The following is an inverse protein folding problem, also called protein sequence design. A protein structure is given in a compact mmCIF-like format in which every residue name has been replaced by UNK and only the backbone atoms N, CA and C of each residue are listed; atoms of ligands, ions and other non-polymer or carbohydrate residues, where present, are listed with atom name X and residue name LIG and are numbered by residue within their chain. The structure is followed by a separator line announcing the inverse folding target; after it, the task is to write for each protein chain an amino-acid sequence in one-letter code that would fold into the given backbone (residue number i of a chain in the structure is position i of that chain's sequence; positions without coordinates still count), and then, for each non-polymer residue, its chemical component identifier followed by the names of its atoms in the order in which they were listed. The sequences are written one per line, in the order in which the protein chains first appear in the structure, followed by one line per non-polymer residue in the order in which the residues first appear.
data_IF_592790757213
#
_entry.id   IF_592790757213
#
_cell.length_a   1.000
_cell.length_b   1.000
_cell.length_c   1.000
_cell.angle_alpha   90.00
_cell.angle_beta   90.00
_cell.angle_gamma   90.00
#
_symmetry.space_group_name_H-M   'P 1'
#
loop_
_entity.id
_entity.type
_entity.pdbx_description
1 polymer ?
#
# COMPACT_ATOMS: atom_id res chain seq x y z
N UNK A 1 -11.65 -53.29 28.45
CA UNK A 1 -11.45 -51.69 29.53
C UNK A 1 -11.42 -50.07 28.28
N UNK A 2 -13.01 -49.78 28.11
CA UNK A 2 -13.24 -48.84 27.45
C UNK A 2 -13.57 -47.28 27.93
N UNK A 3 -12.90 -46.44 27.50
CA UNK A 3 -12.82 -45.14 28.36
C UNK A 3 -13.74 -44.37 27.28
N UNK A 4 -14.82 -43.69 27.83
CA UNK A 4 -15.79 -43.11 27.21
C UNK A 4 -15.52 -41.87 27.64
N UNK A 5 -14.85 -40.69 26.72
CA UNK A 5 -15.07 -39.09 26.70
C UNK A 5 -16.44 -38.12 26.67
N UNK A 6 -16.69 -37.41 27.65
CA UNK A 6 -17.83 -37.20 27.59
C UNK A 6 -18.19 -35.67 26.47
N UNK A 7 -19.14 -35.77 25.54
CA UNK A 7 -19.31 -35.12 24.16
C UNK A 7 -19.62 -33.64 24.98
N UNK A 8 -19.28 -32.29 24.51
CA UNK A 8 -19.95 -30.48 24.81
C UNK A 8 -20.82 -30.32 24.27
N UNK A 9 -21.85 -30.18 25.31
CA UNK A 9 -22.89 -29.75 24.91
C UNK A 9 -23.13 -28.39 24.33
N UNK A 10 -24.02 -28.34 23.02
CA UNK A 10 -23.85 -26.75 22.73
C UNK A 10 -25.22 -26.01 22.91
N UNK A 11 -24.65 -24.87 23.10
CA UNK A 11 -26.39 -23.91 23.60
C UNK A 11 -26.31 -23.19 22.74
N UNK A 12 -27.22 -22.94 21.53
CA UNK A 12 -27.61 -22.17 20.75
C UNK A 12 -27.84 -20.23 21.56
N UNK A 13 -27.63 -19.59 20.66
CA UNK A 13 -27.56 -17.95 21.09
C UNK A 13 -29.09 -17.74 20.97
N UNK A 14 -29.19 -17.04 21.90
CA UNK A 14 -30.91 -16.72 22.07
C UNK A 14 -31.00 -15.62 21.06
N UNK A 15 -32.29 -15.66 20.64
CA UNK A 15 -33.18 -14.54 19.91
C UNK A 15 -33.11 -13.21 20.62
N UNK A 16 -32.90 -12.29 19.59
CA UNK A 16 -33.05 -10.77 20.46
C UNK A 16 -33.91 -10.08 19.45
N UNK A 17 -35.08 -9.99 20.27
CA UNK A 17 -36.14 -9.24 19.72
C UNK A 17 -35.94 -7.91 19.29
N UNK A 18 -37.01 -7.61 18.19
CA UNK A 18 -37.12 -5.90 17.41
C UNK A 18 -37.99 -5.54 19.00
N UNK A 19 -37.01 -4.14 18.83
CA UNK A 19 -37.44 -3.15 19.01
C UNK A 19 -37.49 -1.88 18.44
N UNK A 20 -38.72 -1.46 17.41
CA UNK A 20 -38.59 -0.28 17.07
C UNK A 20 -38.44 1.10 17.93
N UNK A 21 -37.76 2.07 17.61
CA UNK A 21 -37.94 3.36 17.76
C UNK A 21 -37.15 4.25 17.68
N UNK A 22 -37.81 5.12 16.29
CA UNK A 22 -37.49 6.27 16.14
C UNK A 22 -36.66 7.34 16.21
N UNK A 23 -36.72 7.58 15.53
CA UNK A 23 -35.11 9.26 15.17
C UNK A 23 -34.85 10.41 16.31
N UNK A 24 -33.57 9.80 16.62
CA UNK A 24 -33.28 11.70 16.86
C UNK A 24 -32.10 11.38 18.26
N UNK A 25 -30.80 11.95 17.39
CA UNK A 25 -29.91 12.25 18.21
C UNK A 25 -29.12 13.30 17.82
N UNK A 26 -29.26 14.03 18.90
CA UNK A 26 -28.50 15.67 18.83
C UNK A 26 -27.44 15.52 18.63
N UNK A 27 -26.56 16.62 18.09
CA UNK A 27 -25.39 17.16 17.54
C UNK A 27 -24.81 17.83 19.44
N UNK A 28 -24.19 16.45 20.03
CA UNK A 28 -23.28 16.84 21.14
C UNK A 28 -21.90 17.44 20.75
N UNK A 29 -21.77 18.27 20.55
CA UNK A 29 -20.51 18.92 20.11
C UNK A 29 -19.74 18.41 21.47
N UNK A 30 -18.83 17.38 20.73
CA UNK A 30 -17.31 16.94 21.67
C UNK A 30 -16.35 17.66 20.95
N UNK A 31 -16.49 18.61 22.21
CA UNK A 31 -14.93 19.25 21.90
C UNK A 31 -13.62 18.59 21.72
N UNK A 32 -13.80 17.90 20.61
CA UNK A 32 -12.33 17.30 19.66
C UNK A 32 -11.37 18.58 20.11
N UNK A 33 -10.30 18.97 20.86
CA UNK A 33 -9.25 19.61 20.72
C UNK A 33 -8.54 19.72 19.56
N UNK A 34 -7.99 20.74 19.58
CA UNK A 34 -7.67 21.08 18.27
C UNK A 34 -6.42 20.92 17.83
N UNK A 35 -6.11 20.31 16.84
CA UNK A 35 -5.07 19.07 16.06
C UNK A 35 -3.28 20.11 16.89
N UNK A 36 -2.80 19.47 17.09
CA UNK A 36 -1.44 19.83 17.23
C UNK A 36 -1.13 20.95 16.26
N UNK A 37 -0.26 21.81 16.02
CA UNK A 37 0.22 22.88 14.63
C UNK A 37 1.45 21.94 14.59
N UNK A 38 1.48 21.57 13.60
CA UNK A 38 2.36 20.72 12.82
C UNK A 38 3.37 21.55 12.18
N UNK A 39 4.59 21.92 12.88
CA UNK A 39 5.44 23.35 11.77
C UNK A 39 6.02 22.37 10.62
N UNK A 40 5.41 22.34 9.26
CA UNK A 40 6.16 21.54 8.19
C UNK A 40 7.39 21.95 8.62
N UNK A 41 8.36 21.19 8.36
CA UNK A 41 9.63 20.52 8.43
C UNK A 41 9.46 20.69 6.65
N UNK A 42 9.54 21.63 6.04
CA UNK A 42 9.72 21.77 4.41
C UNK A 42 11.37 20.44 4.03
N UNK A 43 11.16 19.34 4.42
CA UNK A 43 12.57 18.37 4.39
C UNK A 43 13.11 19.26 2.96
N UNK A 44 14.63 19.61 3.39
CA UNK A 44 15.64 19.70 2.03
C UNK A 44 15.41 19.53 0.63
N UNK A 45 15.63 19.71 -0.12
CA UNK A 45 15.68 19.01 -1.64
C UNK A 45 16.39 17.52 -1.42
N UNK A 46 15.45 16.85 -2.09
CA UNK A 46 15.61 14.89 -1.66
C UNK A 46 17.14 14.37 -2.12
N UNK A 47 17.90 13.90 -1.09
CA UNK A 47 18.96 13.99 -1.41
C UNK A 47 18.89 12.08 -1.69
N UNK A 48 20.03 12.07 -2.94
CA UNK A 48 20.19 10.49 -3.77
C UNK A 48 20.76 9.25 -2.86
N UNK A 49 21.44 9.74 -1.81
CA UNK A 49 22.18 8.21 -0.78
C UNK A 49 20.61 7.94 -0.22
N UNK A 50 19.40 8.34 0.36
CA UNK A 50 18.26 7.40 0.14
C UNK A 50 17.75 6.55 -0.01
N UNK A 51 17.88 6.35 -1.50
CA UNK A 51 17.04 5.11 -3.07
C UNK A 51 18.68 4.23 -2.94
N UNK A 52 19.72 3.92 -2.39
CA UNK A 52 21.03 3.64 -2.36
C UNK A 52 20.51 1.60 -1.37
N UNK A 53 21.14 1.07 -1.39
CA UNK A 53 21.22 -0.63 -0.87
C UNK A 53 21.15 0.10 0.98
N UNK A 54 22.05 1.17 1.07
CA UNK A 54 22.32 1.69 2.29
C UNK A 54 23.01 0.67 3.19
N UNK A 55 22.36 -0.70 3.81
CA UNK A 55 22.76 -1.61 3.76
C UNK A 55 24.23 -2.27 2.93
N UNK A 56 25.10 -3.20 3.37
CA UNK A 56 26.14 -3.28 2.77
C UNK A 56 25.52 -4.55 1.87
N UNK A 57 25.91 -5.65 1.18
CA UNK A 57 25.60 -6.65 0.07
C UNK A 57 26.18 -7.69 0.88
N UNK A 58 27.29 -7.68 1.65
CA UNK A 58 27.52 -9.13 2.57
C UNK A 58 26.64 -8.98 4.40
N UNK A 59 25.41 -7.89 4.54
CA UNK A 59 25.02 -8.01 5.58
C UNK A 59 24.07 -9.77 5.77
N UNK A 60 24.80 -9.86 7.29
CA UNK A 60 23.83 -11.27 7.48
C UNK A 60 22.93 -11.25 8.84
N UNK A 61 22.46 -10.37 8.98
CA UNK A 61 21.37 -10.07 9.93
C UNK A 61 19.76 -9.87 9.01
N UNK A 62 19.16 -10.21 9.83
CA UNK A 62 17.64 -9.47 9.45
C UNK A 62 17.39 -8.54 8.38
N UNK A 63 16.65 -8.37 7.42
CA UNK A 63 16.74 -7.16 6.18
C UNK A 63 15.33 -7.66 5.60
N UNK A 64 14.92 -6.59 5.56
CA UNK A 64 13.40 -6.29 4.38
C UNK A 64 13.97 -5.06 3.87
N UNK A 65 14.04 -5.30 2.28
CA UNK A 65 14.52 -3.52 1.82
C UNK A 65 13.69 -3.98 0.28
N UNK A 66 12.96 -2.88 0.02
CA UNK A 66 12.35 -3.01 -1.53
C UNK A 66 12.62 -1.39 -1.79
N UNK A 67 12.84 -1.27 -3.13
CA UNK A 67 12.49 -0.42 -3.98
C UNK A 67 11.38 -0.71 -5.32
N UNK A 68 10.40 0.46 -5.14
CA UNK A 68 9.64 -0.03 -6.35
C UNK A 68 8.31 1.38 -6.54
N UNK A 69 7.47 0.97 -7.67
CA UNK A 69 6.33 2.22 -8.14
C UNK A 69 5.40 1.21 -8.06
N UNK A 70 4.46 1.99 -7.75
CA UNK A 70 3.14 1.15 -8.25
C UNK A 70 2.42 2.72 -9.08
N UNK A 71 1.72 2.04 -10.45
CA UNK A 71 1.33 3.06 -11.23
C UNK A 71 0.11 3.27 -11.47
N UNK A 72 -0.65 4.08 -11.26
CA UNK A 72 -2.20 3.91 -11.55
C UNK A 72 -2.23 4.95 -12.87
N UNK A 73 -3.31 4.63 -13.95
CA UNK A 73 -2.99 5.28 -15.34
C UNK A 73 -4.36 4.89 -15.88
N UNK A 74 -5.05 6.18 -16.49
CA UNK A 74 -5.93 5.76 -18.15
C UNK A 74 -4.50 5.77 -18.98
N UNK A 75 -4.92 5.06 -19.46
CA UNK A 75 -3.92 4.59 -21.21
C UNK A 75 -5.07 5.82 -22.23
N UNK A 76 -3.89 6.07 -22.89
CA UNK A 76 -4.95 6.58 -23.91
C UNK A 76 -6.08 6.02 -25.21
N UNK A 77 -6.27 4.43 -25.07
CA UNK A 77 -7.43 3.78 -25.29
C UNK A 77 -7.90 3.65 -24.38
N UNK A 78 -8.00 4.56 -23.31
CA UNK A 78 -9.32 4.48 -22.22
C UNK A 78 -8.99 3.26 -21.33
N UNK A 79 -8.07 2.91 -21.46
CA UNK A 79 -8.09 1.63 -20.20
C UNK A 79 -7.51 1.90 -19.28
N UNK A 80 -8.44 1.85 -17.59
CA UNK A 80 -7.69 1.42 -16.63
C UNK A 80 -6.61 0.49 -16.17
N UNK A 81 -5.79 1.36 -16.19
CA UNK A 81 -4.18 -0.02 -16.13
C UNK A 81 -3.90 0.50 -14.10
N UNK A 82 -3.62 -0.50 -13.73
CA UNK A 82 -2.57 -0.63 -12.31
C UNK A 82 -1.25 -1.58 -12.44
N UNK A 83 -0.46 -1.04 -12.22
CA UNK A 83 0.64 -1.91 -12.69
C UNK A 83 2.12 -1.80 -11.06
N UNK A 84 2.32 -2.51 -10.72
CA UNK A 84 3.09 -2.92 -9.72
C UNK A 84 4.60 -3.45 -9.96
N UNK A 85 5.87 -2.79 -9.71
CA UNK A 85 6.94 -2.67 -9.96
C UNK A 85 7.71 -2.91 -8.80
N UNK A 86 8.19 -3.91 -8.20
CA UNK A 86 9.45 -3.76 -6.83
C UNK A 86 10.74 -4.57 -7.23
N UNK A 87 11.37 -4.35 -6.60
CA UNK A 87 12.72 -5.35 -6.42
C UNK A 87 13.01 -5.08 -4.64
N UNK A 88 13.27 -6.50 -4.28
CA UNK A 88 13.06 -6.64 -3.11
C UNK A 88 14.49 -7.36 -2.01
N UNK A 89 14.79 -6.99 -1.51
CA UNK A 89 16.11 -7.89 -0.74
C UNK A 89 15.36 -8.07 0.68
N UNK A 90 15.49 -10.06 0.88
CA UNK A 90 15.02 -9.97 2.01
C UNK A 90 15.49 -11.61 2.97
N UNK A 91 16.10 -11.33 3.93
CA UNK A 91 17.00 -12.18 4.51
C UNK A 91 16.49 -12.38 6.05
N UNK A 92 16.65 -13.28 6.55
CA UNK A 92 16.43 -12.85 7.93
C UNK A 92 15.48 -14.46 8.89
N UNK A 93 15.00 -14.22 9.61
CA UNK A 93 14.33 -14.92 10.44
C UNK A 93 12.87 -15.15 10.19
N UNK A 94 12.11 -13.81 9.48
CA UNK A 94 10.84 -13.24 8.72
C UNK A 94 10.40 -14.38 7.31
N UNK A 95 11.61 -14.68 6.76
CA UNK A 95 11.49 -15.37 5.41
C UNK A 95 11.61 -16.63 5.44
N UNK A 96 10.97 -17.25 4.44
CA UNK A 96 11.39 -18.71 4.45
C UNK A 96 12.15 -19.04 3.66
N UNK A 97 12.94 -18.64 2.72
CA UNK A 97 14.17 -18.65 2.32
C UNK A 97 14.87 -17.33 2.01
N UNK A 98 16.26 -16.66 2.13
CA UNK A 98 16.55 -15.50 1.91
C UNK A 98 16.68 -15.38 0.29
N UNK A 99 16.42 -14.11 -0.35
CA UNK A 99 16.04 -14.10 -1.50
C UNK A 99 16.09 -12.62 -1.96
N UNK A 100 16.56 -12.43 -3.11
CA UNK A 100 16.68 -10.91 -3.60
C UNK A 100 15.27 -11.88 -4.98
N UNK A 101 14.66 -10.25 -4.99
CA UNK A 101 12.92 -10.37 -5.60
C UNK A 101 12.60 -9.60 -6.61
N UNK A 102 12.05 -10.26 -8.08
CA UNK A 102 11.79 -8.83 -8.96
C UNK A 102 10.53 -9.54 -9.24
N UNK A 103 9.47 -8.12 -8.63
CA UNK A 103 8.13 -8.23 -8.58
C UNK A 103 7.41 -7.27 -9.90
N UNK A 104 6.32 -7.93 -10.33
CA UNK A 104 6.06 -7.50 -11.54
C UNK A 104 4.34 -8.14 -11.32
N UNK A 105 3.14 -7.12 -11.21
CA UNK A 105 1.90 -7.86 -11.41
C UNK A 105 1.25 -6.18 -11.88
N UNK A 106 0.25 -6.45 -12.97
CA UNK A 106 -0.64 -6.12 -13.98
C UNK A 106 -1.76 -5.96 -14.09
N UNK A 107 -2.99 -5.06 -13.85
CA UNK A 107 -4.95 -5.44 -14.03
C UNK A 107 -4.71 -4.29 -15.29
N UNK A 108 -5.52 -4.62 -16.34
CA UNK A 108 -6.21 -3.66 -17.32
C UNK A 108 -7.42 -3.92 -16.84
N UNK A 109 -8.13 -3.21 -17.26
CA UNK A 109 -9.57 -2.98 -17.19
C UNK A 109 -10.58 -1.90 -18.27
N UNK A 110 -11.37 -2.25 -18.67
CA UNK A 110 -12.28 -1.09 -19.67
C UNK A 110 -14.18 -1.32 -19.29
N UNK A 111 -13.81 -0.93 -18.13
CA UNK A 111 -15.03 -0.77 -17.33
C UNK A 111 -16.28 0.42 -17.67
N UNK A 112 -17.39 0.31 -18.01
CA UNK A 112 -17.91 2.02 -18.03
C UNK A 112 -18.11 2.26 -16.72
N UNK A 113 -19.02 3.37 -16.29
CA UNK A 113 -19.02 3.86 -15.10
C UNK A 113 -19.75 3.14 -14.02
N UNK A 114 -21.15 2.36 -14.77
CA UNK A 114 -21.75 1.75 -13.74
C UNK A 114 -20.80 0.37 -13.81
N UNK A 115 -20.28 -0.05 -14.21
CA UNK A 115 -19.72 -1.50 -13.95
C UNK A 115 -18.14 -1.07 -12.81
N UNK A 116 -18.24 -0.02 -12.79
CA UNK A 116 -16.94 0.37 -11.65
C UNK A 116 -17.59 0.26 -10.68
N UNK A 117 -18.88 0.81 -9.95
CA UNK A 117 -19.63 0.49 -8.99
C UNK A 117 -19.72 -0.50 -8.19
N UNK A 118 -19.03 -2.02 -8.78
CA UNK A 118 -18.89 -3.16 -8.57
C UNK A 118 -17.62 -4.05 -8.66
N UNK A 119 -17.17 -5.06 -8.32
CA UNK A 119 -15.86 -5.52 -8.26
C UNK A 119 -16.25 -6.70 -9.07
N UNK A 120 -15.07 -6.57 -9.97
CA UNK A 120 -15.44 -8.03 -10.96
C UNK A 120 -14.10 -8.69 -10.72
N UNK A 121 -14.09 -9.94 -11.19
CA UNK A 121 -13.33 -11.29 -11.50
C UNK A 121 -11.84 -11.05 -12.97
N UNK A 122 -11.27 -9.90 -12.73
CA UNK A 122 -10.59 -9.01 -13.38
C UNK A 122 -9.45 -10.51 -14.13
N UNK A 123 -8.89 -10.90 -15.10
CA UNK A 123 -7.84 -11.46 -15.52
C UNK A 123 -6.61 -10.39 -15.18
N UNK A 124 -5.27 -10.87 -14.70
CA UNK A 124 -3.70 -10.53 -14.27
C UNK A 124 -2.68 -11.12 -14.55
N UNK A 125 -1.70 -10.35 -14.41
CA UNK A 125 -0.35 -10.85 -14.53
C UNK A 125 0.28 -10.80 -12.85
N UNK A 126 1.17 -11.89 -12.86
CA UNK A 126 1.48 -11.63 -11.66
C UNK A 126 2.66 -12.74 -11.31
N UNK A 127 3.68 -11.72 -11.08
CA UNK A 127 5.22 -12.62 -11.29
C UNK A 127 6.12 -12.29 -10.09
N UNK A 128 6.54 -13.09 -9.41
CA UNK A 128 7.90 -12.62 -8.36
C UNK A 128 7.78 -13.25 -6.81
N UNK A 129 6.31 -13.49 -6.72
CA UNK A 129 5.81 -13.72 -5.24
C UNK A 129 5.66 -15.34 -4.69
N UNK A 130 6.14 -16.00 -5.94
CA UNK A 130 6.35 -17.63 -5.71
C UNK A 130 7.53 -17.60 -4.81
N UNK A 131 8.01 -18.64 -4.29
CA UNK A 131 9.20 -19.13 -4.00
C UNK A 131 9.89 -19.63 -5.25
N UNK A 132 9.56 -20.25 -6.00
CA UNK A 132 10.42 -20.81 -7.41
C UNK A 132 10.67 -19.47 -8.37
N UNK A 133 10.26 -17.64 -7.67
CA UNK A 133 10.69 -16.86 -8.81
C UNK A 133 11.92 -16.34 -7.77
N UNK A 134 12.28 -16.94 -6.95
CA UNK A 134 13.24 -16.00 -5.97
C UNK A 134 14.79 -16.03 -6.61
N UNK A 135 15.32 -15.34 -6.17
CA UNK A 135 16.91 -15.38 -7.10
C UNK A 135 17.02 -15.66 -5.25
N UNK A 136 18.73 -16.40 -5.46
CA UNK A 136 19.67 -16.25 -5.12
C UNK A 136 20.02 -14.67 -3.94
N UNK A 137 20.08 -14.35 -2.92
CA UNK A 137 21.01 -12.97 -2.40
C UNK A 137 22.73 -12.49 -2.96
N UNK A 138 21.83 -11.26 -3.81
CA UNK A 138 23.08 -11.16 -4.42
C UNK A 138 23.06 -11.25 -6.17
N UNK A 139 22.05 -11.34 -6.43
CA UNK A 139 21.51 -11.57 -7.83
C UNK A 139 20.77 -10.19 -8.26
N UNK A 140 20.11 -9.17 -7.05
CA UNK A 140 20.07 -7.82 -7.40
C UNK A 140 21.21 -6.71 -7.72
N UNK A 141 21.83 -6.05 -8.39
CA UNK A 141 22.78 -5.82 -8.99
C UNK A 141 22.07 -3.72 -8.01
N UNK A 142 23.23 -3.17 -7.90
CA UNK A 142 22.78 -1.60 -7.80
C UNK A 142 23.98 -1.06 -7.88
N UNK A 143 23.54 -0.07 -8.63
CA UNK A 143 24.72 1.09 -9.00
C UNK A 143 24.21 2.54 -8.30
N UNK A 144 25.29 2.63 -7.94
CA UNK A 144 25.21 4.06 -7.02
C UNK A 144 25.76 5.29 -7.34
N UNK A 145 25.91 6.24 -7.91
CA UNK A 145 26.24 7.84 -8.18
C UNK A 145 25.85 9.08 -7.32
N UNK A 146 26.53 10.38 -7.36
CA UNK A 146 25.96 11.32 -6.84
C UNK A 146 24.93 11.63 -7.39
N UNK A 147 24.40 11.22 -8.45
CA UNK A 147 22.93 11.95 -8.85
C UNK A 147 22.22 10.78 -9.23
N UNK A 148 22.54 9.53 -9.22
CA UNK A 148 21.46 8.79 -9.34
C UNK A 148 22.11 7.16 -8.89
N UNK A 149 20.85 6.43 -8.59
CA UNK A 149 20.83 4.76 -7.91
C UNK A 149 19.85 4.40 -9.14
N UNK A 150 20.78 2.82 -9.01
CA UNK A 150 19.80 2.35 -9.84
C UNK A 150 20.19 0.36 -9.45
N UNK A 151 18.65 -0.07 -9.55
CA UNK A 151 18.21 -1.50 -9.04
C UNK A 151 17.95 -2.41 -10.34
N UNK A 152 18.62 -3.90 -10.27
CA UNK A 152 18.82 -4.62 -11.44
C UNK A 152 18.61 -5.13 -11.17
N UNK A 153 17.10 -6.32 -11.67
CA UNK A 153 17.36 -8.00 -11.77
C UNK A 153 16.09 -7.96 -12.78
N UNK A 154 16.93 -9.82 -12.88
CA UNK A 154 15.79 -10.24 -14.44
C UNK A 154 15.50 -9.26 -15.10
N UNK A 155 16.07 -8.40 -15.86
CA UNK A 155 16.01 -8.09 -16.97
C UNK A 155 15.03 -6.57 -16.41
N UNK A 156 14.39 -5.93 -15.39
CA UNK A 156 13.85 -4.85 -14.99
C UNK A 156 15.13 -4.39 -14.05
N UNK A 157 14.62 -2.67 -14.74
CA UNK A 157 15.83 -1.58 -14.13
C UNK A 157 14.86 -0.78 -13.30
N UNK A 158 15.19 -0.57 -12.24
CA UNK A 158 14.18 0.85 -11.70
C UNK A 158 14.89 2.12 -11.19
N UNK A 159 15.19 3.10 -11.76
CA UNK A 159 16.19 3.79 -11.23
C UNK A 159 15.39 5.36 -10.51
N UNK A 160 16.38 6.16 -9.90
CA UNK A 160 16.24 6.95 -9.13
C UNK A 160 17.30 8.13 -9.19
N UNK A 161 16.67 9.42 -9.50
CA UNK A 161 17.65 10.48 -9.56
C UNK A 161 16.64 11.87 -9.43
N UNK A 162 16.33 11.78 -8.58
CA UNK A 162 15.30 12.97 -7.80
C UNK A 162 15.56 14.65 -8.11
N UNK A 163 14.15 14.78 -8.71
CA UNK A 163 12.93 15.02 -9.19
C UNK A 163 12.71 13.48 -9.68
N UNK A 164 13.24 13.00 -10.15
CA UNK A 164 12.81 12.10 -11.26
C UNK A 164 13.11 10.50 -11.42
N UNK A 165 11.86 9.82 -11.76
CA UNK A 165 12.65 8.38 -11.72
C UNK A 165 12.32 7.67 -13.09
N UNK A 166 12.71 6.42 -12.62
CA UNK A 166 12.49 5.81 -13.86
C UNK A 166 12.11 4.12 -13.89
N UNK A 167 11.69 3.80 -14.36
CA UNK A 167 11.01 2.12 -14.82
C UNK A 167 11.42 1.48 -16.26
N UNK A 168 12.17 0.55 -16.75
CA UNK A 168 12.69 0.01 -17.75
C UNK A 168 12.85 -1.44 -17.49
N UNK A 169 13.04 -1.96 -19.11
CA UNK A 169 12.94 -3.38 -19.40
C UNK A 169 11.64 -4.03 -19.45
N UNK A 170 11.76 -5.37 -18.78
CA UNK A 170 10.80 -6.59 -18.99
C UNK A 170 10.88 -7.89 -18.15
N UNK A 171 10.25 -7.85 -17.30
CA UNK A 171 10.30 -9.37 -16.43
C UNK A 171 8.71 -9.48 -16.53
N UNK A 172 8.55 -11.12 -16.20
CA UNK A 172 6.95 -11.37 -16.10
C UNK A 172 5.91 -11.07 -17.22
N UNK A 173 6.61 -11.64 -18.44
CA UNK A 173 5.76 -11.03 -19.66
C UNK A 173 5.36 -9.44 -19.52
N UNK A 174 5.73 -8.21 -18.56
CA UNK A 174 5.58 -6.73 -18.58
C UNK A 174 6.66 -6.24 -19.00
N UNK A 175 6.68 -5.65 -19.88
CA UNK A 175 7.50 -4.61 -20.38
C UNK A 175 6.83 -3.01 -20.41
N UNK A 176 8.43 -2.14 -19.76
CA UNK A 176 7.94 -0.88 -19.31
C UNK A 176 9.04 0.04 -19.48
N UNK A 177 8.87 1.15 -20.34
CA UNK A 177 9.22 2.16 -20.55
C UNK A 177 8.76 3.48 -20.25
N UNK A 178 8.37 3.86 -18.59
CA UNK A 178 8.29 4.72 -17.86
C UNK A 178 8.77 5.76 -16.94
N UNK A 179 8.89 6.82 -17.39
CA UNK A 179 9.49 8.08 -16.85
C UNK A 179 8.56 8.67 -15.95
N UNK A 180 9.01 9.27 -14.22
CA UNK A 180 8.10 9.58 -13.28
C UNK A 180 8.97 10.78 -12.59
N UNK A 181 7.98 11.67 -12.09
CA UNK A 181 8.07 12.58 -12.14
C UNK A 181 8.02 12.98 -10.44
N UNK A 182 8.22 13.41 -9.38
CA UNK A 182 7.95 13.59 -8.06
C UNK A 182 6.72 14.81 -7.82
N UNK A 183 5.57 14.50 -7.30
CA UNK A 183 4.39 15.52 -7.14
C UNK A 183 4.09 15.76 -5.76
N UNK A 184 4.92 14.94 -4.64
CA UNK A 184 5.01 15.39 -3.51
C UNK A 184 5.99 15.64 -2.50
N UNK A 185 5.81 16.03 -1.33
CA UNK A 185 6.93 15.62 -0.50
C UNK A 185 7.50 14.48 -0.44
N UNK A 186 8.51 13.51 -0.07
CA UNK A 186 8.53 12.42 0.90
C UNK A 186 7.81 12.27 2.39
N UNK A 187 6.96 11.53 2.42
CA UNK A 187 6.18 11.02 3.86
C UNK A 187 7.23 9.87 4.23
N UNK A 188 7.64 10.48 5.57
CA UNK A 188 8.51 8.99 6.47
C UNK A 188 7.70 8.52 7.05
N UNK A 189 7.38 7.45 6.51
CA UNK A 189 6.07 6.29 7.37
C UNK A 189 6.65 5.92 8.52
N UNK A 190 8.07 5.13 7.99
CA UNK A 190 8.85 4.42 9.39
C UNK A 190 9.68 4.99 9.93
N UNK A 191 10.24 6.20 9.21
CA UNK A 191 11.76 6.88 9.93
C UNK A 191 12.41 7.56 8.60
N UNK A 192 13.22 8.49 9.11
CA UNK A 192 13.85 8.49 7.65
C UNK A 192 15.28 8.37 7.43
N UNK A 193 15.72 8.03 6.54
CA UNK A 193 16.86 7.23 6.56
C UNK A 193 18.41 7.77 6.62
N UNK A 194 18.48 8.97 7.21
CA UNK A 194 19.62 9.45 8.26
C UNK A 194 19.49 8.64 9.04
N UNK A 195 18.54 7.92 9.69
CA UNK A 195 18.47 7.34 10.91
C UNK A 195 19.19 5.80 10.99
N UNK A 196 18.59 5.36 9.98
CA UNK A 196 19.06 4.11 9.82
C UNK A 196 21.06 3.82 9.54
N UNK A 197 21.36 2.58 10.59
CA UNK A 197 22.66 2.49 10.49
C UNK A 197 22.77 0.87 10.24
N UNK A 198 23.66 0.47 10.13
CA UNK A 198 24.01 -0.98 9.33
C UNK A 198 24.11 -1.76 10.87
N UNK A 199 23.54 -1.56 12.24
CA UNK A 199 23.48 -2.11 13.22
C UNK A 199 21.98 -2.53 13.67
N UNK A 200 20.97 -1.50 13.39
CA UNK A 200 19.33 -1.87 13.91
C UNK A 200 18.86 -0.93 13.09
N UNK A 201 17.65 -0.99 12.65
CA UNK A 201 16.49 0.34 12.75
C UNK A 201 15.57 -0.27 11.46
N UNK A 202 15.07 1.32 11.36
CA UNK A 202 14.06 0.79 10.21
C UNK A 202 13.76 2.57 9.38
N UNK A 203 14.10 2.88 8.21
CA UNK A 203 13.95 3.87 7.64
C UNK A 203 12.63 3.71 6.10
N UNK A 204 11.93 4.21 6.13
CA UNK A 204 10.92 4.38 4.96
C UNK A 204 9.88 5.69 4.42
N UNK A 205 9.48 5.37 3.16
CA UNK A 205 8.42 6.59 3.46
C UNK A 205 8.22 6.33 1.57
N UNK A 206 7.18 7.55 1.58
CA UNK A 206 6.39 6.95 0.36
C UNK A 206 6.06 8.54 -0.67
N UNK A 207 6.34 8.61 -1.60
CA UNK A 207 6.14 9.58 -2.64
C UNK A 207 4.93 9.41 -3.74
N UNK A 208 4.41 10.45 -3.84
CA UNK A 208 3.44 10.68 -5.42
C UNK A 208 4.46 11.39 -5.80
N UNK A 209 4.07 10.43 -7.23
CA UNK A 209 4.92 10.59 -8.49
C UNK A 209 4.08 11.04 -9.76
N UNK A 210 4.23 11.33 -10.64
CA UNK A 210 2.88 11.35 -11.85
C UNK A 210 3.97 11.18 -12.61
N UNK A 211 3.57 9.88 -13.64
CA UNK A 211 3.98 8.73 -14.42
C UNK A 211 3.74 8.97 -16.55
N UNK A 212 4.45 8.78 -17.07
CA UNK A 212 4.48 9.03 -18.33
C UNK A 212 5.15 7.40 -18.94
N UNK A 213 4.58 6.93 -19.99
CA UNK A 213 5.65 6.14 -21.31
C UNK A 213 4.62 4.93 -21.37
N UNK A 214 5.45 4.27 -21.83
CA UNK A 214 4.81 2.57 -22.13
C UNK A 214 5.03 1.84 -21.47
N UNK A 215 3.82 0.54 -21.24
CA UNK A 215 3.48 -0.57 -20.55
C UNK A 215 3.37 -1.47 -21.66
N UNK A 216 4.18 -2.61 -22.11
CA UNK A 216 3.59 -3.60 -22.83
C UNK A 216 3.31 -4.77 -22.22
N UNK A 217 2.05 -5.77 -22.50
CA UNK A 217 1.82 -6.85 -22.08
C UNK A 217 1.21 -7.86 -23.17
N UNK A 218 1.11 -8.91 -23.06
CA UNK A 218 0.53 -10.00 -23.79
C UNK A 218 0.72 -9.19 -25.33
N UNK A 219 1.47 -8.82 -26.07
CA UNK A 219 1.78 -8.07 -27.19
C UNK A 219 0.90 -6.72 -27.49
N UNK A 220 0.21 -6.54 -26.53
CA UNK A 220 -0.47 -5.10 -26.50
C UNK A 220 0.44 -3.97 -25.68
N UNK A 221 0.63 -2.76 -26.18
CA UNK A 221 1.27 -1.79 -25.43
C UNK A 221 0.27 -0.55 -25.27
N UNK A 222 0.32 -0.52 -24.19
CA UNK A 222 -0.60 0.89 -23.53
C UNK A 222 -0.06 2.01 -22.98
N UNK A 223 -0.38 3.06 -23.93
CA UNK A 223 0.49 4.36 -24.00
C UNK A 223 -0.02 5.24 -22.81
N UNK A 224 0.37 5.62 -22.13
CA UNK A 224 0.25 6.69 -20.54
C UNK A 224 0.64 8.10 -20.51
N UNK A 225 0.14 8.52 -21.22
CA UNK A 225 0.09 10.75 -21.18
C UNK A 225 0.27 11.11 -19.91
N UNK A 226 -0.89 10.93 -18.67
CA UNK A 226 -1.07 11.33 -17.59
C UNK A 226 -1.36 9.82 -16.89
N UNK A 227 -0.02 9.25 -15.95
CA UNK A 227 -0.32 8.53 -14.91
C UNK A 227 -0.11 9.16 -13.69
N UNK A 228 -0.91 8.60 -12.03
CA UNK A 228 0.04 8.65 -11.01
C UNK A 228 0.61 7.48 -10.55
N UNK A 229 1.38 7.54 -9.77
CA UNK A 229 2.37 6.37 -8.93
C UNK A 229 2.53 6.69 -7.62
N UNK A 230 3.26 5.61 -7.10
CA UNK A 230 3.96 5.69 -6.06
C UNK A 230 5.38 5.37 -6.10
N UNK A 231 6.12 6.27 -5.63
CA UNK A 231 7.53 5.44 -4.84
C UNK A 231 7.52 4.70 -3.42
N UNK A 232 8.07 3.70 -3.09
CA UNK A 232 8.17 3.58 -1.79
C UNK A 232 9.28 2.56 -1.91
N UNK A 233 10.10 3.41 -0.70
CA UNK A 233 11.18 2.66 -0.16
C UNK A 233 11.16 2.75 1.31
N UNK A 234 11.39 1.28 1.61
CA UNK A 234 11.50 0.56 2.94
C UNK A 234 12.79 -0.12 3.03
N UNK A 235 13.68 0.05 4.36
CA UNK A 235 14.58 -0.93 5.20
C UNK A 235 14.11 -0.60 6.23
N UNK A 236 14.15 -2.26 6.92
CA UNK A 236 14.56 -2.74 8.27
C UNK A 236 15.82 -3.60 7.92
N UNK A 237 16.34 -3.00 8.58
CA UNK A 237 17.59 -3.38 9.28
C UNK A 237 18.19 -4.15 10.42
N UNK A 238 17.97 -4.94 10.88
CA UNK A 238 18.68 -5.96 12.34
C UNK A 238 17.34 -6.54 12.88
N UNK A 239 15.92 -5.87 12.64
CA UNK A 239 14.84 -5.70 13.07
C UNK A 239 13.62 -5.77 12.16
N UNK A 240 13.43 -7.48 11.54
CA UNK A 240 11.77 -6.87 10.76
C UNK A 240 11.33 -7.15 11.87
N UNK A 241 9.89 -6.34 11.48
CA UNK A 241 8.92 -6.66 12.47
C UNK A 241 8.03 -7.81 11.93
N UNK A 242 7.58 -8.70 12.95
CA UNK A 242 6.55 -9.95 12.26
C UNK A 242 5.24 -9.29 11.52
N UNK A 243 5.58 -9.60 10.45
CA UNK A 243 4.43 -8.55 9.61
C UNK A 243 3.19 -10.02 9.54
N UNK A 244 3.16 -11.29 9.74
CA UNK A 244 2.21 -11.72 10.32
C UNK A 244 1.23 -11.67 11.59
N UNK A 245 1.57 -11.07 12.26
CA UNK A 245 0.97 -10.48 13.34
C UNK A 245 0.15 -8.92 12.91
N UNK A 246 1.00 -7.78 12.30
CA UNK A 246 0.92 -6.45 12.01
C UNK A 246 -0.15 -6.57 11.31
N UNK A 247 -0.36 -7.71 9.85
CA UNK A 247 -1.33 -8.17 9.29
C UNK A 247 -2.59 -9.01 9.61
N UNK A 248 -2.69 -9.16 11.10
CA UNK A 248 -3.85 -10.02 11.51
C UNK A 248 -4.96 -9.44 11.86
N UNK A 249 -5.98 -10.23 12.51
CA UNK A 249 -7.38 -9.54 12.49
C UNK A 249 -8.00 -9.19 10.72
N UNK A 250 -8.88 -7.68 11.06
CA UNK A 250 -9.54 -7.67 9.69
C UNK A 250 -8.39 -7.03 8.55
N UNK A 251 -6.75 -7.19 8.72
CA UNK A 251 -5.95 -7.20 8.31
C UNK A 251 -5.62 -5.33 7.81
N UNK A 252 -5.10 -4.78 7.30
CA UNK A 252 -4.09 -3.51 6.68
C UNK A 252 -4.64 -3.05 5.47
N UNK A 253 -5.93 -2.19 5.69
CA UNK A 253 -5.94 -1.26 4.12
C UNK A 253 -4.39 -0.74 3.82
N UNK A 254 -4.18 -0.25 2.16
CA UNK A 254 -3.33 1.23 2.42
C UNK A 254 -3.74 1.42 1.10
N UNK A 255 -4.52 2.76 1.03
CA UNK A 255 -4.78 3.40 0.07
C UNK A 255 -4.21 4.44 -0.39
N UNK A 256 -3.84 4.90 -1.60
CA UNK A 256 -3.55 5.72 -2.61
C UNK A 256 -4.72 6.67 -3.41
N UNK A 257 -4.39 7.71 -3.62
CA UNK A 257 -5.79 8.17 -4.41
C UNK A 257 -5.02 9.71 -4.87
N UNK A 258 -5.39 9.79 -6.13
CA UNK A 258 -4.93 11.34 -6.82
C UNK A 258 -6.16 11.66 -7.48
N UNK A 259 -6.02 12.68 -7.10
CA UNK A 259 -6.83 13.92 -8.07
C UNK A 259 -5.94 15.46 -9.02
N UNK A 260 -6.61 16.31 -9.19
CA UNK A 260 -5.67 17.61 -10.00
C UNK A 260 -5.76 18.44 -9.28
N UNK A 261 -6.69 18.43 -7.76
CA UNK A 261 -6.36 19.70 -6.61
C UNK A 261 -5.47 18.74 -5.72
N UNK A 262 -5.79 17.85 -5.49
CA UNK A 262 -5.48 17.21 -4.62
C UNK A 262 -5.20 15.67 -4.17
N UNK A 263 -3.92 15.10 -3.39
CA UNK A 263 -4.11 13.98 -3.21
C UNK A 263 -3.96 13.61 -2.40
N UNK A 264 -3.83 11.92 -1.82
CA UNK A 264 -3.76 11.69 -0.21
C UNK A 264 -3.57 10.36 0.27
N UNK A 265 -2.85 10.02 0.81
CA UNK A 265 -2.27 8.14 1.42
C UNK A 265 -2.43 7.92 2.53
N UNK A 266 -2.91 6.59 2.94
CA UNK A 266 -3.16 6.61 4.06
C UNK A 266 -3.27 4.65 4.27
N UNK A 267 -2.84 4.64 5.44
CA UNK A 267 -3.11 2.91 6.25
C UNK A 267 -3.23 2.46 7.10
N UNK A 268 -3.81 2.09 7.48
CA UNK A 268 -5.04 1.42 8.32
C UNK A 268 -4.39 -0.22 9.11
N UNK A 269 -4.38 -0.45 10.37
CA UNK A 269 -3.98 -1.94 11.01
C UNK A 269 -4.90 -2.16 12.07
N UNK A 270 -5.39 -3.21 11.99
CA UNK A 270 -6.58 -3.74 13.06
C UNK A 270 -6.30 -4.68 13.94
N UNK A 271 -4.42 -5.03 14.21
CA UNK A 271 -4.01 -5.43 15.21
C UNK A 271 -2.24 -4.72 15.49
N UNK A 272 -2.47 -4.61 16.52
CA UNK A 272 -1.31 -3.41 17.07
C UNK A 272 -1.46 -2.80 18.72
N UNK A 273 -0.09 -2.26 19.29
CA UNK A 273 -0.34 -2.13 20.73
C UNK A 273 -1.08 -0.54 20.89
N UNK A 274 -1.56 -0.34 19.95
CA UNK A 274 -2.34 0.97 19.78
C UNK A 274 -3.61 0.22 18.73
N UNK A 275 -4.56 0.44 19.48
CA UNK A 275 -6.16 0.08 18.78
C UNK A 275 -5.75 1.21 17.37
N UNK A 276 -6.26 0.52 16.32
CA UNK A 276 -6.03 0.97 15.27
C UNK A 276 -5.33 2.32 14.75
N UNK A 277 -4.12 2.22 14.72
CA UNK A 277 -3.01 3.15 14.17
C UNK A 277 -3.58 3.75 12.60
N UNK A 278 -3.88 4.86 11.91
CA UNK A 278 -3.58 5.26 11.14
C UNK A 278 -2.72 5.89 10.89
N UNK A 279 -1.98 6.15 9.64
CA UNK A 279 -1.15 6.90 9.28
C UNK A 279 -2.45 7.56 7.73
N UNK A 280 -1.73 8.93 7.62
CA UNK A 280 -2.11 9.15 6.55
C UNK A 280 -1.36 10.84 6.50
N UNK A 281 -1.45 11.00 4.62
CA UNK A 281 -0.88 12.48 4.27
C UNK A 281 -1.96 12.80 2.98
N UNK A 282 -2.10 14.21 3.30
CA UNK A 282 -2.77 15.12 2.42
C UNK A 282 -2.18 16.09 1.52
N UNK A 283 -1.78 15.74 0.28
CA UNK A 283 -1.33 16.82 -0.36
C UNK A 283 -2.39 17.52 -0.95
N UNK A 284 -2.58 18.89 -0.58
CA UNK A 284 -3.30 20.33 -0.62
C UNK A 284 -2.59 21.76 -0.97
N UNK A 285 -3.11 22.22 -1.61
CA UNK A 285 -3.00 23.39 -1.66
C UNK A 285 -1.37 23.78 -1.40
N UNK A 286 -0.75 22.96 -2.34
CA UNK A 286 0.90 22.63 -2.69
C UNK A 286 1.63 22.33 -0.92
N UNK A 287 1.16 21.74 0.10
CA UNK A 287 1.68 21.26 1.04
C UNK A 287 1.29 19.99 1.41
N UNK A 288 1.87 19.49 2.32
CA UNK A 288 1.95 17.67 2.25
C UNK A 288 1.22 17.90 3.84
N UNK A 289 0.30 17.75 4.31
CA UNK A 289 -0.07 17.81 6.13
C UNK A 289 0.20 16.34 6.62
N UNK A 290 0.45 15.67 7.08
CA UNK A 290 0.36 14.64 8.41
C UNK A 290 -0.96 14.18 9.33
N UNK A 291 -1.15 13.01 9.17
CA UNK A 291 -2.56 13.22 9.97
C UNK A 291 -1.70 11.80 11.27
N UNK A 292 -1.39 12.23 11.94
CA UNK A 292 -0.52 10.94 13.21
C UNK A 292 -1.37 10.38 14.34
N UNK A 293 -2.62 10.96 14.52
CA UNK A 293 -3.63 10.66 15.68
C UNK A 293 -4.90 9.71 14.96
N UNK A 294 -4.64 8.39 15.85
CA UNK A 294 -6.56 7.87 15.40
C UNK A 294 -7.85 8.98 15.55
N UNK A 295 -7.83 9.47 16.62
CA UNK A 295 -8.82 10.29 16.48
C UNK A 295 -8.91 11.36 15.39
N UNK A 296 -7.99 11.28 14.47
CA UNK A 296 -8.10 12.24 13.46
C UNK A 296 -8.13 11.44 11.88
N UNK A 297 -8.55 10.55 11.90
CA UNK A 297 -8.37 9.93 10.62
C UNK A 297 -9.10 8.43 10.74
N UNK A 298 -9.99 7.91 9.81
CA UNK A 298 -11.28 6.65 10.03
C UNK A 298 -11.25 5.90 8.54
N UNK A 299 -11.03 4.75 8.52
CA UNK A 299 -10.88 3.58 7.62
C UNK A 299 -12.02 2.77 8.02
N UNK A 300 -13.24 2.98 7.32
CA UNK A 300 -14.49 2.23 7.42
C UNK A 300 -15.28 1.78 6.19
N UNK A 301 -15.40 0.06 5.86
CA UNK A 301 -15.13 -0.85 4.81
C UNK A 301 -16.97 -0.29 5.10
N UNK A 302 -17.52 0.44 3.84
CA UNK A 302 -18.97 0.27 3.71
C UNK A 302 -19.59 -1.29 2.79
N UNK A 303 -18.78 -2.15 2.09
CA UNK A 303 -18.99 -3.10 1.20
C UNK A 303 -18.24 -4.02 1.24
N UNK A 304 -18.75 -5.16 0.68
CA UNK A 304 -17.77 -6.56 0.30
C UNK A 304 -18.05 -7.69 -0.92
N UNK A 305 -17.28 -8.18 -1.25
CA UNK A 305 -17.32 -8.91 -1.96
C UNK A 305 -16.80 -10.03 -2.02
N UNK A 306 -17.00 -11.36 -2.40
CA UNK A 306 -16.74 -12.52 -1.97
C UNK A 306 -15.66 -12.65 -3.46
N UNK A 307 -14.78 -12.97 -3.25
CA UNK A 307 -13.44 -13.25 -4.59
C UNK A 307 -13.67 -14.72 -4.63
N UNK A 308 -13.97 -15.17 -5.51
CA UNK A 308 -13.99 -16.64 -7.03
C UNK A 308 -12.59 -17.71 -6.52
N UNK A 309 -11.32 -16.66 -6.77
CA UNK A 309 -9.95 -17.11 -7.17
C UNK A 309 -9.40 -17.22 -5.70
N UNK A 310 -9.61 -16.60 -4.33
CA UNK A 310 -9.26 -17.10 -3.66
C UNK A 310 -10.26 -17.54 -2.19
N UNK A 311 -11.51 -17.75 -2.61
CA UNK A 311 -12.65 -18.23 -1.44
C UNK A 311 -12.38 -17.33 -0.29
N UNK A 312 -12.63 -15.66 -0.88
CA UNK A 312 -12.62 -14.80 0.74
C UNK A 312 -13.41 -13.97 0.35
N UNK A 313 -13.92 -13.85 1.35
CA UNK A 313 -14.78 -12.14 1.30
C UNK A 313 -13.74 -10.98 1.86
N UNK A 314 -13.67 -10.16 1.01
CA UNK A 314 -13.00 -9.12 1.55
C UNK A 314 -13.68 -7.61 1.18
N UNK A 315 -13.30 -6.98 1.68
CA UNK A 315 -13.68 -5.01 1.44
C UNK A 315 -14.15 -4.69 0.21
N UNK A 316 -15.05 -4.14 -0.37
CA UNK A 316 -14.67 -3.87 -1.96
C UNK A 316 -14.84 -2.37 -1.88
N UNK A 317 -15.64 -1.95 -0.74
CA UNK A 317 -16.10 -0.08 -0.85
C UNK A 317 -15.56 0.10 0.76
N UNK A 318 -15.09 1.66 1.14
CA UNK A 318 -14.67 2.19 2.17
C UNK A 318 -14.74 3.37 2.07
N UNK A 319 -14.97 4.29 3.70
CA UNK A 319 -15.58 5.53 3.68
C UNK A 319 -13.84 5.89 4.48
N UNK A 320 -13.46 6.98 3.87
CA UNK A 320 -12.32 7.27 4.25
C UNK A 320 -12.62 8.98 5.11
N UNK A 321 -12.44 8.71 6.38
CA UNK A 321 -12.55 10.91 7.23
C UNK A 321 -11.01 11.06 7.42
N UNK A 322 -10.66 12.11 7.46
CA UNK A 322 -9.93 12.70 8.19
C UNK A 322 -9.74 14.37 8.83
N UNK A 323 -9.41 14.58 9.58
CA UNK A 323 -9.62 15.97 10.08
C UNK A 323 -8.21 16.70 10.35
N UNK A 324 -7.95 17.65 9.79
CA UNK A 324 -6.30 18.49 9.40
C UNK A 324 -6.78 19.89 9.79
N UNK A 325 -5.37 20.66 10.57
CA UNK A 325 -5.15 22.15 10.89
C UNK A 325 -6.26 22.87 9.01
N UNK A 326 -5.66 22.23 8.24
CA UNK A 326 -6.60 23.01 6.85
C UNK A 326 -7.68 23.09 6.70
N UNK A 327 -8.32 21.37 7.21
CA UNK A 327 -9.49 21.03 7.00
C UNK A 327 -10.02 20.16 7.26
N UNK A 328 -11.33 19.40 6.44
CA UNK A 328 -11.58 18.09 6.57
C UNK A 328 -11.71 17.14 5.60
N UNK A 329 -11.96 15.64 5.12
CA UNK A 329 -11.34 14.86 4.29
C UNK A 329 -12.76 14.23 4.22
N UNK A 330 -13.59 13.79 3.06
CA UNK A 330 -14.44 13.16 3.10
C UNK A 330 -14.23 11.99 1.71
N UNK A 331 -14.50 10.80 1.89
CA UNK A 331 -13.77 10.11 0.61
C UNK A 331 -14.44 8.42 0.47
N UNK A 332 -15.23 8.39 -0.41
CA UNK A 332 -15.46 7.18 -0.68
C UNK A 332 -14.65 6.41 -1.86
N UNK A 333 -14.06 5.28 -1.31
CA UNK A 333 -13.38 4.47 -2.65
C UNK A 333 -14.47 3.45 -2.41
N UNK A 334 -14.15 3.37 -4.15
CA UNK A 334 -15.16 1.86 -4.70
C UNK A 334 -13.98 0.96 -5.81
N UNK A 335 -13.60 0.03 -5.26
CA UNK A 335 -13.26 -1.28 -6.23
C UNK A 335 -13.91 -1.56 -6.84
N UNK A 336 -13.23 -1.68 -8.28
CA UNK A 336 -13.80 -2.61 -9.30
C UNK A 336 -12.88 -3.55 -10.35
N UNK A 337 -11.47 -3.66 -9.73
CA UNK A 337 -11.07 -4.89 -10.02
C UNK A 337 -9.63 -5.34 -9.45
N UNK A 338 -9.03 -6.15 -9.49
CA UNK A 338 -8.13 -6.38 -8.61
C UNK A 338 -7.33 -7.67 -9.18
N UNK A 339 -5.68 -7.44 -8.66
CA UNK A 339 -5.19 -8.85 -8.64
C UNK A 339 -3.99 -8.94 -7.50
N UNK A 340 -3.34 -10.72 -7.19
CA UNK A 340 -3.88 -10.97 -5.88
C UNK A 340 -2.47 -11.67 -5.87
N UNK A 341 -1.20 -11.76 -4.74
CA UNK A 341 -0.07 -12.36 -4.25
C UNK A 341 -0.42 -12.80 -3.29
N UNK A 342 0.71 -14.10 -3.03
CA UNK A 342 0.92 -14.16 -1.44
C UNK A 342 2.37 -14.35 -0.79
N UNK A 343 2.10 -13.23 0.11
CA UNK A 343 3.93 -13.33 0.80
C UNK A 343 3.60 -14.18 2.27
N UNK A 344 4.75 -15.27 1.56
CA UNK A 344 4.99 -16.76 2.05
C UNK A 344 5.80 -15.87 3.19
N UNK A 345 5.82 -16.32 4.28
CA UNK A 345 6.99 -15.83 5.78
C UNK A 345 6.41 -17.39 6.59
N UNK A 346 7.87 -17.23 6.97
CA UNK A 346 8.01 -18.33 8.17
C UNK A 346 7.22 -18.79 9.44
N UNK A 347 6.63 -19.77 9.06
CA UNK A 347 5.15 -19.81 9.76
C UNK A 347 4.39 -19.23 9.54
N UNK A 348 4.22 -18.55 8.39
CA UNK A 348 2.86 -17.84 7.84
C UNK A 348 2.24 -17.72 6.85
N UNK A 349 1.30 -17.58 5.87
CA UNK A 349 0.86 -16.40 4.49
C UNK A 349 -0.08 -15.30 4.81
N UNK A 350 0.40 -13.80 4.21
CA UNK A 350 -0.24 -12.48 3.98
C UNK A 350 -1.29 -12.96 2.65
N UNK A 351 -2.11 -12.92 2.55
CA UNK A 351 -3.06 -12.66 1.07
C UNK A 351 -3.01 -10.89 0.81
N UNK A 352 -2.17 -10.75 -0.21
CA UNK A 352 -2.35 -9.29 -0.76
C UNK A 352 -3.17 -9.23 -1.55
N UNK A 353 -4.30 -8.33 -1.37
CA UNK A 353 -5.14 -8.16 -2.77
C UNK A 353 -4.77 -7.17 -3.13
N UNK A 354 -4.28 -6.00 -4.38
CA UNK A 354 -4.51 -4.77 -4.61
C UNK A 354 -5.30 -4.90 -6.22
N UNK A 355 -6.18 -2.99 -5.45
CA UNK A 355 -7.66 -3.09 -6.18
C UNK A 355 -7.18 -1.73 -7.10
N UNK A 356 -7.78 -1.97 -8.23
CA UNK A 356 -8.41 -1.03 -9.02
C UNK A 356 -9.14 -0.03 -8.70
N UNK A 357 -9.59 1.06 -8.38
CA UNK A 357 -10.40 1.79 -7.84
C UNK A 357 -10.43 3.00 -8.20
N UNK A 358 -11.14 4.03 -8.23
CA UNK A 358 -11.82 5.43 -8.03
C UNK A 358 -12.33 6.02 -6.82
N UNK A 359 -12.16 6.80 -6.15
CA UNK A 359 -12.83 7.65 -5.39
C UNK A 359 -13.26 8.67 -5.65
N UNK A 360 -14.41 9.31 -4.64
CA UNK A 360 -14.79 10.26 -5.30
C UNK A 360 -14.52 11.23 -3.57
N UNK A 361 -14.10 12.14 -3.79
CA UNK A 361 -13.29 12.63 -2.54
C UNK A 361 -13.75 14.23 -2.40
N UNK A 362 -13.88 15.06 -1.11
CA UNK A 362 -14.58 16.12 -0.59
C UNK A 362 -13.29 16.65 0.53
N UNK A 363 -12.38 17.80 0.11
CA UNK A 363 -11.71 18.29 1.48
C UNK A 363 -12.82 19.98 1.74
N UNK A 364 -13.03 19.86 2.64
CA UNK A 364 -13.73 21.41 3.29
C UNK A 364 -12.84 21.76 3.69
N UNK A 365 -12.30 23.49 3.72
CA UNK A 365 -10.96 24.04 4.34
C UNK A 365 -11.68 24.58 5.49
N UNK A 366 -11.02 25.14 6.46
CA UNK A 366 -11.59 25.52 7.58
C UNK A 366 -12.12 26.86 7.57
N UNK A 367 -11.95 28.16 6.32
CA UNK A 367 -12.80 28.53 5.57
C UNK A 367 -14.33 28.51 5.19
N UNK A 368 -14.61 26.70 4.82
CA UNK A 368 -15.90 26.29 4.52
C UNK A 368 -15.63 26.61 3.29
N UNK A 369 -14.18 26.65 2.34
CA UNK A 369 -14.40 26.44 0.93
C UNK A 369 -14.07 24.78 1.13
N UNK A 370 -14.80 24.18 -0.71
CA UNK A 370 -14.78 23.17 -0.94
C UNK A 370 -13.77 22.69 -2.30
N UNK A 371 -13.33 21.83 -2.38
CA UNK A 371 -13.03 20.68 -3.49
C UNK A 371 -12.95 19.79 -3.36
N UNK A 372 -14.21 19.20 -4.20
CA UNK A 372 -14.31 18.21 -4.69
C UNK A 372 -14.14 17.45 -6.21
N UNK A 373 -13.27 15.79 -6.09
CA UNK A 373 -12.82 16.05 -7.29
C UNK A 373 -13.20 13.96 -7.41
N UNK A 374 -13.09 13.61 -8.76
CA UNK A 374 -13.23 11.90 -8.91
C UNK A 374 -11.80 11.82 -9.08
N UNK A 375 -11.39 11.19 -8.16
CA UNK A 375 -9.86 10.92 -8.14
C UNK A 375 -9.29 9.58 -8.87
N UNK A 376 -8.52 8.88 -8.93
CA UNK A 376 -8.29 7.61 -9.55
C UNK A 376 -7.48 6.98 -8.06
N UNK A 377 -7.78 5.75 -7.70
CA UNK A 377 -7.00 4.93 -6.89
C UNK A 377 -6.48 3.61 -6.92
N UNK A 378 -5.76 3.48 -5.93
CA UNK A 378 -5.33 1.62 -5.36
C UNK A 378 -5.75 1.72 -4.17
N UNK A 379 -5.67 0.22 -3.54
CA UNK A 379 -5.80 0.28 -2.23
C UNK A 379 -5.37 -1.04 -2.23
N UNK A 380 -4.19 -1.28 -1.58
CA UNK A 380 -3.67 -2.58 -1.09
C UNK A 380 -4.06 -3.59 0.30
N UNK A 381 -4.78 -4.25 0.08
CA UNK A 381 -5.17 -4.99 1.28
C UNK A 381 -5.12 -6.23 1.30
N UNK A 382 -4.02 -6.20 3.06
CA UNK A 382 -3.39 -7.30 3.51
C UNK A 382 -4.06 -7.88 4.64
N UNK A 383 -3.95 -9.26 4.34
CA UNK A 383 -4.22 -10.34 5.44
C UNK A 383 -3.79 -11.46 5.60
N UNK A 384 -3.16 -11.75 7.04
CA UNK A 384 -2.49 -12.89 7.04
C UNK A 384 -3.98 -14.37 6.99
N UNK A 385 -3.72 -14.69 6.24
CA UNK A 385 -4.55 -15.90 5.54
C UNK A 385 -4.10 -16.82 6.43
N UNK A 386 -3.10 -17.43 7.42
CA UNK A 386 -2.54 -18.59 7.86
C UNK A 386 -1.43 -18.38 9.03
N UNK A 387 -1.32 -18.59 9.87
CA UNK A 387 -0.37 -18.60 11.21
C UNK A 387 -0.38 -19.21 12.13
N UNK A 388 0.69 -20.05 11.90
CA UNK A 388 1.40 -21.27 12.96
C UNK A 388 1.74 -20.76 14.43
N UNK A 389 1.84 -19.35 14.64
CA UNK A 389 1.96 -19.15 16.59
C UNK A 389 3.68 -19.31 16.23
N UNK A 390 4.60 -19.44 15.54
CA UNK A 390 5.82 -20.15 15.97
C UNK A 390 6.37 -18.50 16.26
N UNK A 391 5.86 -17.18 16.11
CA UNK A 391 6.29 -16.57 17.04
C UNK A 391 5.95 -16.08 18.55
N UNK A 392 5.53 -16.62 18.83
CA UNK A 392 5.19 -16.93 20.27
C UNK A 392 6.67 -17.58 21.14
N UNK A 393 7.73 -17.31 20.13
CA UNK A 393 9.16 -18.25 20.91
C UNK A 393 10.38 -17.45 20.69
N UNK A 394 9.80 -17.24 22.33
CA UNK A 394 11.22 -16.36 23.70
C UNK A 394 11.66 -14.96 23.32
#
# INVERSE_FOLDING_TARGET
MSLLFPTPTYTPPGQLLASTSTAALLASSLCIPAPPSYTNLLAPAFEVPQDGPIVPDNYTKDLFSDFGYVVRAKTESEEDLLLWLFLYRQVGTDTVIDCDISQSAMVVTNYTAAEKEIMHNTPFLNKGQNIDDYYTPGALQFNETKDEVTWKLDGRELASSPPHYKARGEHGGIKVNLDLVQWSDLFYQIGPFTEINSEGGGAGGILHLKANGTVTANNITYTISEGYAIHERIITAGVVPARLQYMGGRGSPWFNSWGKQFSFWTMGTDVGNDTMSIQMFINIDNQTIIVEEPLYAQIIALDNWFDPKTNQINPSKWKITAITELGTLDATVTAYGRWYYTWIRRGGTILVHSYIADTVATFTRKDGSVVSERQVSMVEYMRTLYNQGLNEVV
#
